data_IF_642244165953
#
_entry.id   IF_642244165953
#
_cell.length_a   1.000
_cell.length_b   1.000
_cell.length_c   1.000
_cell.angle_alpha   90.00
_cell.angle_beta   90.00
_cell.angle_gamma   90.00
#
_symmetry.space_group_name_H-M   'P 1'
#
loop_
_entity.id
_entity.type
_entity.pdbx_description
1 polymer ?
#
# COMPACT_ATOMS: atom_id res chain seq x y z
N UNK A 1 22.68 -27.94 13.06
CA UNK A 1 22.55 -28.93 14.39
C UNK A 1 22.20 -27.54 15.39
N UNK A 2 22.65 -26.23 15.58
CA UNK A 2 22.27 -25.37 15.92
C UNK A 2 20.63 -24.76 15.18
N UNK A 3 20.32 -24.75 13.94
CA UNK A 3 19.12 -24.22 13.80
C UNK A 3 18.04 -25.52 14.10
N UNK A 4 18.03 -26.27 14.41
CA UNK A 4 17.05 -27.10 14.89
C UNK A 4 16.97 -26.93 16.31
N UNK A 5 17.81 -26.40 16.89
CA UNK A 5 17.74 -26.38 18.35
C UNK A 5 16.86 -25.21 18.55
N UNK A 6 17.31 -24.02 17.16
CA UNK A 6 16.37 -22.82 17.74
C UNK A 6 15.11 -22.99 17.34
N UNK A 7 14.97 -23.70 16.30
CA UNK A 7 13.40 -23.74 15.84
C UNK A 7 12.44 -24.55 17.17
N UNK A 8 13.47 -25.72 17.93
CA UNK A 8 12.69 -26.47 19.05
C UNK A 8 12.29 -25.26 20.06
N UNK A 9 13.39 -24.83 20.72
CA UNK A 9 13.19 -24.00 21.59
C UNK A 9 12.50 -22.58 21.78
N UNK A 10 12.38 -21.79 20.50
CA UNK A 10 11.80 -20.89 20.08
C UNK A 10 11.11 -20.58 19.20
N UNK A 11 11.33 -20.87 18.12
CA UNK A 11 10.29 -20.75 17.01
C UNK A 11 8.91 -21.22 16.84
N UNK A 12 9.05 -22.58 17.11
CA UNK A 12 7.81 -23.48 17.31
C UNK A 12 7.21 -23.10 18.49
N UNK A 13 7.72 -23.15 19.79
CA UNK A 13 6.59 -22.75 21.05
C UNK A 13 5.80 -21.55 20.61
N UNK A 14 6.65 -20.34 20.12
CA UNK A 14 6.78 -19.15 19.56
C UNK A 14 4.74 -18.91 18.75
N UNK A 15 5.30 -20.21 17.83
CA UNK A 15 4.18 -20.07 16.61
C UNK A 15 2.72 -20.11 17.24
N UNK A 16 3.14 -21.52 17.68
CA UNK A 16 2.11 -22.11 18.52
C UNK A 16 1.24 -20.99 19.54
N UNK A 17 1.98 -20.44 20.41
CA UNK A 17 1.71 -20.09 21.29
C UNK A 17 1.22 -18.12 20.31
N UNK A 18 0.84 -18.17 19.47
CA UNK A 18 0.55 -16.66 18.51
C UNK A 18 -0.65 -16.87 17.72
N UNK A 19 -0.94 -18.79 17.31
CA UNK A 19 -1.97 -19.19 17.19
C UNK A 19 -3.64 -18.23 17.76
N UNK A 20 -4.58 -17.65 17.00
CA UNK A 20 -5.51 -17.99 17.28
C UNK A 20 -6.33 -18.75 17.98
N UNK A 21 -5.86 -19.92 17.70
CA UNK A 21 -6.57 -21.12 18.60
C UNK A 21 -5.62 -21.99 19.90
N UNK A 22 -5.25 -21.35 19.93
CA UNK A 22 -4.07 -21.75 21.18
C UNK A 22 -4.33 -21.90 22.29
N UNK A 23 -3.98 -23.34 22.91
CA UNK A 23 -4.69 -23.86 24.38
C UNK A 23 -3.56 -22.41 25.38
N UNK A 24 -4.64 -22.23 26.71
CA UNK A 24 -3.93 -21.43 27.58
C UNK A 24 -2.22 -22.06 27.88
N UNK A 25 -2.06 -23.63 27.77
CA UNK A 25 -0.77 -23.96 27.87
C UNK A 25 0.24 -23.72 26.63
N UNK A 26 -0.15 -23.87 26.12
CA UNK A 26 -0.08 -23.59 24.36
C UNK A 26 0.60 -21.66 24.64
N UNK A 27 -0.27 -20.63 24.96
CA UNK A 27 0.29 -19.44 25.42
C UNK A 27 0.91 -19.13 26.44
N UNK A 28 1.06 -19.79 27.48
CA UNK A 28 2.01 -19.96 28.28
C UNK A 28 3.51 -20.18 28.14
N UNK A 29 3.26 -20.85 27.37
CA UNK A 29 5.19 -21.81 26.95
C UNK A 29 5.48 -20.88 25.81
N UNK A 30 4.85 -20.43 24.87
CA UNK A 30 5.21 -19.19 23.91
C UNK A 30 5.88 -18.31 24.73
N UNK A 31 4.53 -17.97 25.61
CA UNK A 31 5.46 -16.21 26.04
C UNK A 31 6.55 -16.65 27.11
N UNK A 32 7.02 -17.56 27.43
CA UNK A 32 8.25 -18.19 28.51
C UNK A 32 9.36 -18.28 27.36
N UNK A 33 9.13 -18.71 26.07
CA UNK A 33 10.04 -18.75 25.01
C UNK A 33 10.28 -17.14 24.56
N UNK A 34 9.51 -16.45 24.35
CA UNK A 34 9.72 -15.07 24.07
C UNK A 34 10.48 -14.60 24.84
N UNK A 35 10.36 -14.24 26.44
CA UNK A 35 11.10 -13.91 27.33
C UNK A 35 12.10 -14.62 27.36
N UNK A 36 12.79 -15.61 27.10
CA UNK A 36 13.83 -16.24 27.06
C UNK A 36 14.74 -15.90 25.83
N UNK A 37 13.99 -15.65 24.99
CA UNK A 37 14.84 -15.56 23.78
C UNK A 37 15.40 -13.64 23.99
N UNK A 38 14.01 -13.09 24.44
CA UNK A 38 14.57 -11.22 24.62
C UNK A 38 15.95 -11.41 25.56
N UNK A 39 16.06 -11.93 26.58
CA UNK A 39 16.86 -11.66 27.18
C UNK A 39 18.36 -12.50 27.04
N UNK A 40 18.37 -13.48 25.97
CA UNK A 40 19.50 -13.82 25.05
C UNK A 40 19.82 -12.66 24.20
N UNK A 41 19.08 -11.58 23.22
CA UNK A 41 19.00 -10.71 22.42
C UNK A 41 19.61 -9.37 22.69
N UNK A 42 19.03 -9.20 24.46
CA UNK A 42 19.12 -7.77 24.76
C UNK A 42 21.07 -7.58 25.43
N UNK A 43 21.70 -8.19 25.30
CA UNK A 43 22.86 -7.36 25.42
C UNK A 43 23.35 -7.50 23.92
N UNK A 44 22.53 -7.53 22.78
CA UNK A 44 23.28 -7.55 21.33
C UNK A 44 22.71 -6.45 20.54
N UNK A 45 21.19 -6.10 21.43
CA UNK A 45 20.31 -5.16 20.57
C UNK A 45 20.07 -3.73 22.11
N UNK A 46 20.88 -2.52 21.27
CA UNK A 46 21.05 -1.82 21.77
C UNK A 46 19.25 -0.92 21.22
N UNK A 47 18.16 -0.71 21.76
CA UNK A 47 16.95 0.21 21.21
C UNK A 47 16.72 1.38 22.25
N UNK A 48 16.76 2.41 22.08
CA UNK A 48 16.35 4.16 22.76
C UNK A 48 15.04 3.98 22.09
N UNK A 49 14.25 4.34 23.23
CA UNK A 49 12.57 4.78 22.89
C UNK A 49 12.62 6.11 22.98
N UNK A 50 11.54 7.07 22.08
CA UNK A 50 11.36 8.32 22.71
C UNK A 50 10.95 8.96 24.06
N UNK A 51 10.67 7.75 24.26
CA UNK A 51 10.17 8.20 26.08
C UNK A 51 11.57 8.83 26.70
N UNK A 52 12.84 8.71 26.39
CA UNK A 52 13.81 9.54 27.31
C UNK A 52 13.56 11.12 26.37
N UNK A 53 12.90 11.21 25.77
CA UNK A 53 12.69 12.75 24.97
C UNK A 53 11.28 13.23 25.64
N UNK A 54 10.52 12.58 26.59
CA UNK A 54 9.16 12.45 26.53
C UNK A 54 9.10 14.50 27.14
N UNK A 55 10.13 14.73 27.93
CA UNK A 55 9.91 16.01 28.46
C UNK A 55 9.89 17.11 27.47
N UNK A 56 9.93 16.99 26.45
CA UNK A 56 10.05 17.83 25.42
C UNK A 56 8.79 18.81 25.42
N UNK A 57 8.72 19.91 25.09
CA UNK A 57 7.78 20.56 25.04
C UNK A 57 6.47 20.57 23.51
N UNK A 58 7.10 19.65 22.25
CA UNK A 58 6.34 19.17 21.62
C UNK A 58 5.66 17.82 21.41
N UNK A 59 4.52 17.92 21.67
CA UNK A 59 3.73 16.65 22.01
C UNK A 59 3.32 15.83 20.00
N UNK A 60 4.01 15.07 19.82
CA UNK A 60 3.75 14.20 18.61
C UNK A 60 2.58 13.83 18.68
N UNK A 61 1.37 13.75 17.96
CA UNK A 61 -0.10 13.34 17.56
C UNK A 61 0.05 12.54 16.49
N UNK A 62 -0.78 11.37 16.30
CA UNK A 62 -0.98 11.36 14.93
C UNK A 62 -2.79 11.20 15.02
N UNK A 63 -2.95 11.92 13.77
CA UNK A 63 -4.26 11.39 13.28
C UNK A 63 -4.30 10.84 12.12
N UNK A 64 -5.73 10.37 12.59
CA UNK A 64 -6.01 9.29 10.86
C UNK A 64 -7.07 10.44 10.20
N UNK A 65 -7.00 10.74 9.07
CA UNK A 65 -8.03 11.61 8.30
C UNK A 65 -8.40 10.45 7.61
N UNK A 66 -9.92 10.65 7.22
CA UNK A 66 -10.48 9.63 6.26
C UNK A 66 -11.03 10.41 5.07
N UNK A 67 -10.45 10.01 3.64
CA UNK A 67 -10.80 11.44 2.81
C UNK A 67 -11.59 10.56 2.14
N UNK A 68 -13.11 10.93 1.53
CA UNK A 68 -14.36 10.19 0.75
C UNK A 68 -13.44 10.52 -0.61
N UNK A 69 -13.55 9.60 -1.23
CA UNK A 69 -13.45 9.29 -3.03
C UNK A 69 -14.16 10.36 -3.63
N UNK A 70 -13.90 10.60 -4.60
CA UNK A 70 -14.65 11.85 -5.20
C UNK A 70 -15.92 11.19 -6.47
N UNK A 71 -16.53 11.51 -6.75
CA UNK A 71 -17.61 10.92 -7.52
C UNK A 71 -17.34 10.26 -8.98
N UNK A 72 -16.00 10.98 -9.45
CA UNK A 72 -15.48 10.06 -10.75
C UNK A 72 -14.25 9.23 -10.28
N UNK A 73 -13.60 9.26 -8.90
CA UNK A 73 -12.74 7.71 -8.43
C UNK A 73 -13.72 7.01 -8.14
N UNK A 74 -15.25 7.15 -7.87
CA UNK A 74 -16.09 6.23 -7.44
C UNK A 74 -16.61 5.50 -8.90
N UNK A 75 -17.11 5.92 -9.82
CA UNK A 75 -17.34 5.64 -11.08
C UNK A 75 -15.71 4.45 -11.81
N UNK A 76 -15.16 5.12 -11.90
CA UNK A 76 -13.66 4.64 -12.08
C UNK A 76 -13.38 3.40 -11.37
N UNK A 77 -13.57 3.07 -10.23
CA UNK A 77 -13.73 2.35 -9.08
C UNK A 77 -14.44 1.16 -9.42
N UNK A 78 -15.90 1.60 -9.92
CA UNK A 78 -16.77 0.65 -9.89
C UNK A 78 -16.57 -0.04 -11.47
N UNK A 79 -16.25 0.90 -12.02
CA UNK A 79 -15.85 0.35 -13.57
C UNK A 79 -14.89 -1.09 -13.50
N UNK A 80 -13.82 -0.41 -12.87
CA UNK A 80 -12.83 -1.70 -12.45
C UNK A 80 -13.18 -3.09 -11.48
N UNK A 81 -14.60 -2.68 -10.56
CA UNK A 81 -14.72 -3.92 -10.17
C UNK A 81 -15.80 -4.66 -11.18
N UNK A 82 -15.94 -4.01 -12.51
CA UNK A 82 -17.61 -4.42 -13.43
C UNK A 82 -16.58 -5.39 -14.27
N UNK A 83 -15.14 -5.81 -14.39
CA UNK A 83 -14.44 -6.18 -15.16
C UNK A 83 -14.28 -8.14 -14.17
N UNK A 84 -14.38 -8.71 -15.85
CA UNK A 84 -14.45 -10.30 -15.86
C UNK A 84 -13.56 -10.95 -14.75
N UNK A 85 -12.26 -10.04 -15.00
CA UNK A 85 -10.88 -10.14 -13.96
C UNK A 85 -11.55 -10.59 -12.75
N UNK A 86 -12.07 -9.46 -11.80
CA UNK A 86 -12.44 -9.21 -10.72
C UNK A 86 -13.77 -10.40 -10.26
N UNK A 87 -14.80 -10.50 -11.31
CA UNK A 87 -15.65 -11.30 -11.00
C UNK A 87 -14.75 -12.66 -10.66
N UNK A 88 -13.89 -13.29 -11.54
CA UNK A 88 -12.90 -14.93 -11.31
C UNK A 88 -12.19 -14.23 -9.89
N UNK A 89 -12.06 -13.24 -9.47
CA UNK A 89 -11.08 -13.44 -8.55
C UNK A 89 -11.76 -13.45 -7.38
N UNK A 90 -13.34 -12.78 -7.76
CA UNK A 90 -14.03 -13.14 -6.29
C UNK A 90 -14.73 -14.27 -6.27
N UNK A 91 -14.65 -15.20 -7.25
CA UNK A 91 -15.58 -16.44 -7.32
C UNK A 91 -14.53 -17.20 -7.07
N UNK A 92 -13.31 -16.81 -7.41
CA UNK A 92 -11.88 -17.93 -7.35
C UNK A 92 -11.60 -19.48 -5.69
N UNK A 93 -12.45 -18.36 -4.25
CA UNK A 93 -12.58 -19.52 -3.48
C UNK A 93 -13.56 -20.71 -3.27
N UNK A 94 -14.87 -20.41 -4.43
CA UNK A 94 -15.96 -21.18 -4.59
C UNK A 94 -15.74 -22.16 -5.12
N UNK A 95 -16.35 -23.81 -4.70
CA UNK A 95 -16.77 -24.73 -5.35
C UNK A 95 -16.93 -24.79 -6.77
N UNK A 96 -15.81 -25.75 -7.66
CA UNK A 96 -15.74 -25.96 -9.29
C UNK A 96 -17.24 -26.48 -9.56
N UNK A 97 -17.86 -26.17 -10.53
CA UNK A 97 -18.88 -26.80 -11.45
C UNK A 97 -19.13 -27.82 -11.87
N UNK A 98 -17.47 -28.37 -11.96
CA UNK A 98 -17.08 -29.62 -12.65
C UNK A 98 -17.01 -31.01 -12.23
N UNK A 99 -17.51 -31.02 -11.09
CA UNK A 99 -17.90 -31.79 -9.46
C UNK A 99 -16.54 -32.33 -8.96
N UNK A 100 -15.30 -31.99 -9.57
CA UNK A 100 -14.04 -31.92 -9.09
C UNK A 100 -14.18 -32.08 -7.33
N UNK A 101 -14.50 -31.62 -6.45
CA UNK A 101 -14.76 -30.83 -4.91
C UNK A 101 -13.58 -29.61 -4.78
N UNK A 102 -12.72 -29.66 -6.08
CA UNK A 102 -11.64 -28.45 -5.82
C UNK A 102 -12.48 -26.72 -5.99
N UNK A 103 -11.67 -26.24 -5.38
CA UNK A 103 -11.78 -24.46 -5.40
C UNK A 103 -11.63 -23.99 -7.41
N UNK A 104 -12.42 -23.09 -7.54
CA UNK A 104 -12.60 -22.69 -8.99
C UNK A 104 -10.96 -22.72 -9.00
N UNK A 105 -10.08 -21.58 -8.58
CA UNK A 105 -8.81 -21.11 -8.81
C UNK A 105 -7.83 -22.47 -8.66
N UNK A 106 -8.02 -23.23 -8.42
CA UNK A 106 -7.48 -24.60 -8.77
C UNK A 106 -7.67 -25.73 -9.30
N UNK A 107 -8.89 -25.84 -10.19
CA UNK A 107 -9.41 -26.36 -11.21
C UNK A 107 -9.91 -26.01 -12.52
N UNK A 108 -11.03 -25.67 -12.90
CA UNK A 108 -11.26 -24.93 -14.27
C UNK A 108 -10.85 -23.69 -14.41
N UNK A 109 -10.99 -23.00 -13.30
CA UNK A 109 -10.90 -21.36 -13.99
C UNK A 109 -9.74 -20.71 -13.22
N UNK A 110 -8.47 -21.63 -12.88
CA UNK A 110 -6.93 -21.08 -12.70
C UNK A 110 -6.48 -20.21 -13.18
N UNK A 111 -6.86 -19.61 -14.53
CA UNK A 111 -6.35 -18.83 -15.48
C UNK A 111 -7.29 -17.87 -16.10
N UNK A 112 -7.40 -16.40 -16.72
CA UNK A 112 -8.04 -16.20 -17.12
C UNK A 112 -8.28 -16.24 -18.76
N UNK A 113 -9.10 -15.73 -19.64
CA UNK A 113 -9.13 -15.52 -21.41
C UNK A 113 -7.57 -15.43 -21.85
N UNK A 114 -6.77 -14.65 -21.05
CA UNK A 114 -5.73 -14.33 -21.57
C UNK A 114 -4.36 -15.14 -20.64
N UNK A 115 -4.62 -16.25 -19.83
CA UNK A 115 -3.65 -16.82 -19.52
C UNK A 115 -3.18 -16.68 -18.16
N UNK A 116 -3.72 -15.73 -17.54
CA UNK A 116 -2.96 -15.20 -16.15
C UNK A 116 -3.70 -15.47 -15.23
N UNK A 117 -2.78 -16.16 -13.81
CA UNK A 117 -3.48 -16.79 -12.84
C UNK A 117 -3.96 -15.73 -12.17
N UNK A 118 -5.07 -16.39 -11.35
CA UNK A 118 -5.88 -15.13 -10.10
C UNK A 118 -5.15 -14.85 -9.10
N UNK A 119 -3.84 -15.40 -9.19
CA UNK A 119 -2.69 -14.57 -8.24
C UNK A 119 -2.21 -13.69 -8.49
N UNK A 120 -1.60 -13.84 -9.90
CA UNK A 120 -1.27 -12.44 -10.73
C UNK A 120 -2.03 -11.15 -11.16
N UNK A 121 -3.24 -11.58 -11.43
CA UNK A 121 -4.23 -10.56 -11.50
C UNK A 121 -4.89 -10.31 -10.10
N UNK A 122 -4.81 -10.83 -8.90
CA UNK A 122 -5.48 -10.32 -7.43
C UNK A 122 -4.01 -9.35 -6.89
N UNK A 123 -2.94 -9.17 -7.49
CA UNK A 123 -2.21 -8.36 -7.31
C UNK A 123 -1.92 -7.02 -8.50
N UNK A 124 -2.21 -7.34 -9.55
CA UNK A 124 -2.28 -6.18 -10.66
C UNK A 124 -3.77 -5.23 -10.23
N UNK A 125 -4.92 -5.95 -9.98
CA UNK A 125 -6.06 -5.22 -9.68
C UNK A 125 -6.24 -4.71 -8.12
N UNK A 126 -5.53 -5.21 -7.10
CA UNK A 126 -4.89 -4.31 -5.74
C UNK A 126 -4.31 -3.22 -6.01
N UNK A 127 -3.40 -3.33 -7.22
CA UNK A 127 -2.52 -2.05 -7.49
C UNK A 127 -2.70 -0.96 -8.14
N UNK A 128 -3.84 -1.57 -9.31
CA UNK A 128 -4.83 -0.55 -9.83
C UNK A 128 -5.55 0.40 -9.16
N UNK A 129 -6.40 -0.25 -7.43
CA UNK A 129 -7.40 0.21 -7.37
C UNK A 129 -6.50 1.27 -6.09
N UNK A 130 -5.19 0.86 -5.61
CA UNK A 130 -4.37 1.59 -5.23
C UNK A 130 -4.11 2.96 -5.63
N UNK A 131 -3.84 3.03 -6.90
CA UNK A 131 -3.45 4.06 -7.97
C UNK A 131 -5.20 4.84 -8.05
N UNK A 132 -5.91 3.96 -8.23
CA UNK A 132 -7.63 4.98 -8.16
C UNK A 132 -7.58 5.55 -6.91
N UNK A 133 -7.89 4.87 -6.38
CA UNK A 133 -7.52 5.75 -4.99
C UNK A 133 -6.63 6.66 -4.30
N UNK A 134 -5.49 6.89 -4.56
CA UNK A 134 -4.80 8.15 -4.97
C UNK A 134 -4.92 9.05 -5.45
N UNK A 135 -5.12 8.60 -6.95
CA UNK A 135 -5.47 9.56 -7.96
C UNK A 135 -5.66 8.73 -9.45
N UNK A 136 -7.05 9.04 -9.83
CA UNK A 136 -6.66 8.40 -11.06
C UNK A 136 -6.17 8.58 -12.41
N UNK A 137 -5.23 9.62 -12.41
CA UNK A 137 -4.17 9.91 -13.48
C UNK A 137 -3.16 9.34 -12.87
N UNK A 138 -2.83 8.25 -12.34
CA UNK A 138 -1.70 7.48 -11.72
C UNK A 138 -1.76 6.13 -12.65
N UNK A 139 -2.79 6.00 -13.23
CA UNK A 139 -2.96 4.99 -14.11
C UNK A 139 -2.90 4.85 -15.90
N UNK A 140 -2.17 6.32 -15.74
CA UNK A 140 -1.98 6.83 -16.82
C UNK A 140 -0.24 6.54 -17.35
N UNK A 141 0.66 6.22 -15.98
CA UNK A 141 1.61 6.28 -15.71
C UNK A 141 2.50 5.07 -16.30
N UNK A 142 3.45 5.27 -17.06
CA UNK A 142 4.08 3.68 -17.16
C UNK A 142 5.01 2.90 -16.18
N UNK A 143 4.61 1.87 -16.08
CA UNK A 143 5.03 0.90 -15.17
C UNK A 143 6.38 0.32 -15.69
N UNK A 144 7.24 -0.08 -14.70
CA UNK A 144 8.39 -0.85 -14.71
C UNK A 144 9.24 -2.10 -14.92
N UNK A 145 8.40 -2.81 -15.26
CA UNK A 145 8.49 -3.90 -15.98
C UNK A 145 7.76 -4.64 -17.23
N UNK A 146 8.02 -5.08 -18.15
CA UNK A 146 7.34 -5.33 -19.56
C UNK A 146 6.34 -6.35 -19.65
N UNK A 147 6.08 -6.92 -18.95
CA UNK A 147 5.06 -8.01 -18.79
C UNK A 147 4.09 -7.32 -17.64
N UNK A 148 4.29 -6.53 -16.62
CA UNK A 148 3.47 -6.13 -16.07
C UNK A 148 2.37 -5.15 -16.59
N UNK A 149 3.28 -4.27 -17.78
CA UNK A 149 3.13 -3.05 -18.85
C UNK A 149 1.84 -3.62 -19.24
N UNK A 150 1.70 -4.89 -20.05
CA UNK A 150 1.09 -5.58 -20.93
C UNK A 150 -0.33 -5.82 -20.40
N UNK A 151 -0.39 -6.27 -19.12
CA UNK A 151 -1.71 -6.47 -18.48
C UNK A 151 -2.23 -5.32 -17.65
N UNK A 152 -1.34 -4.71 -17.40
CA UNK A 152 -1.92 -2.88 -16.07
C UNK A 152 -2.35 -2.22 -17.76
N UNK A 153 -1.84 -2.17 -18.49
CA UNK A 153 -2.21 -1.01 -19.92
C UNK A 153 -3.34 -1.46 -20.60
N UNK A 154 -3.36 -3.57 -20.86
CA UNK A 154 -5.20 -3.91 -20.71
C UNK A 154 -6.25 -3.13 -20.07
N UNK A 155 -5.84 -4.06 -18.44
CA UNK A 155 -6.64 -2.88 -17.40
C UNK A 155 -7.67 -1.41 -17.37
N UNK A 156 -5.73 -1.00 -17.77
CA UNK A 156 -6.67 0.62 -18.08
C UNK A 156 -6.82 1.36 -19.36
N UNK A 157 -6.62 0.67 -20.30
CA UNK A 157 -7.67 0.68 -21.52
C UNK A 157 -9.14 0.34 -21.47
N UNK A 158 -9.29 -0.74 -21.34
CA UNK A 158 -10.57 -1.42 -20.48
C UNK A 158 -11.02 -0.35 -19.55
N UNK A 159 -11.08 -0.01 -18.58
CA UNK A 159 -11.68 0.95 -17.91
C UNK A 159 -11.24 2.35 -18.37
N UNK A 160 -10.87 2.82 -19.26
CA UNK A 160 -10.72 4.26 -19.94
C UNK A 160 -11.45 4.21 -21.12
N UNK A 161 -11.93 2.84 -21.55
CA UNK A 161 -12.97 3.02 -22.98
C UNK A 161 -14.51 3.53 -22.19
N UNK A 162 -14.42 3.71 -20.71
CA UNK A 162 -15.74 4.38 -20.30
C UNK A 162 -15.80 5.66 -20.07
N UNK A 163 -14.41 6.20 -20.11
CA UNK A 163 -13.85 7.53 -19.74
C UNK A 163 -13.14 8.41 -21.09
N UNK A 164 -13.39 8.03 -21.93
CA UNK A 164 -12.74 8.69 -23.39
C UNK A 164 -12.05 10.41 -23.01
N UNK A 165 -13.08 11.31 -22.65
CA UNK A 165 -12.71 12.31 -22.28
C UNK A 165 -11.87 12.85 -21.46
N UNK A 166 -11.61 11.98 -20.14
CA UNK A 166 -10.26 11.95 -18.87
C UNK A 166 -9.07 11.52 -19.77
N UNK A 167 -9.23 10.94 -20.72
CA UNK A 167 -7.62 10.19 -21.50
C UNK A 167 -7.05 11.16 -21.85
N UNK A 168 -8.24 11.86 -22.74
CA UNK A 168 -7.78 12.70 -23.43
C UNK A 168 -7.56 14.20 -22.97
N UNK A 169 -7.97 14.65 -21.92
CA UNK A 169 -7.20 15.55 -21.04
C UNK A 169 -6.05 15.54 -20.22
N UNK A 170 -5.98 13.78 -20.06
CA UNK A 170 -4.85 13.27 -19.12
C UNK A 170 -3.67 13.36 -20.84
N UNK A 171 -3.44 13.43 -21.55
CA UNK A 171 -2.27 13.35 -22.56
C UNK A 171 -2.34 14.78 -22.98
N UNK A 172 -3.64 15.73 -23.39
CA UNK A 172 -2.95 16.80 -23.63
C UNK A 172 -2.61 17.62 -22.39
N UNK A 173 -2.90 17.27 -21.26
CA UNK A 173 -2.45 18.42 -19.97
C UNK A 173 -2.37 17.39 -18.79
N UNK A 174 -1.31 16.41 -18.90
CA UNK A 174 -1.08 15.78 -17.80
C UNK A 174 -0.91 16.38 -16.85
N UNK A 175 -0.18 17.67 -16.53
CA UNK A 175 0.42 17.98 -15.10
C UNK A 175 -0.82 18.83 -14.34
N UNK A 176 -1.71 19.40 -15.08
CA UNK A 176 -2.88 20.06 -14.92
C UNK A 176 -3.98 19.06 -14.19
N UNK A 177 -4.75 17.71 -15.08
CA UNK A 177 -5.33 16.39 -14.91
C UNK A 177 -4.58 16.11 -13.05
N UNK A 178 -3.49 16.30 -12.87
CA UNK A 178 -2.45 15.38 -12.01
C UNK A 178 -3.02 16.09 -10.83
N UNK A 179 -2.54 17.69 -11.15
CA UNK A 179 -2.88 19.14 -9.75
C UNK A 179 -4.68 19.23 -9.67
N UNK A 180 -5.52 18.51 -10.61
CA UNK A 180 -6.81 18.67 -10.50
C UNK A 180 -7.88 18.28 -9.06
N UNK A 181 -7.74 18.39 -8.16
CA UNK A 181 -8.64 17.59 -6.86
C UNK A 181 -9.64 17.11 -7.08
N UNK A 182 -10.58 17.69 -7.98
CA UNK A 182 -11.86 16.92 -8.90
C UNK A 182 -11.38 15.05 -9.04
N UNK A 183 -10.10 14.46 -9.41
CA UNK A 183 -9.82 13.82 -9.67
C UNK A 183 -9.12 12.93 -8.03
N UNK A 184 -8.96 13.34 -7.06
CA UNK A 184 -8.63 12.75 -5.98
C UNK A 184 -8.86 13.34 -4.44
N UNK A 185 -9.96 12.26 -3.79
CA UNK A 185 -10.26 12.99 -2.42
C UNK A 185 -9.20 13.62 -1.45
N UNK A 186 -8.16 12.24 -1.85
CA UNK A 186 -6.61 12.84 -1.31
C UNK A 186 -6.30 14.12 -1.13
N UNK A 187 -6.17 14.90 -2.55
CA UNK A 187 -5.67 16.00 -2.98
C UNK A 187 -6.76 16.78 -2.42
N UNK A 188 -8.29 16.87 -2.62
CA UNK A 188 -8.98 17.76 -2.10
C UNK A 188 -8.84 18.22 -0.26
N UNK A 189 -8.52 16.87 0.15
CA UNK A 189 -8.27 16.59 2.12
C UNK A 189 -7.12 17.57 2.16
N UNK A 190 -6.32 17.63 1.40
CA UNK A 190 -4.46 17.79 1.31
C UNK A 190 -4.54 19.20 1.03
N UNK A 191 -5.63 19.92 -0.36
CA UNK A 191 -5.72 21.43 -0.37
C UNK A 191 -6.35 22.44 0.89
N UNK A 192 -7.47 21.71 1.38
CA UNK A 192 -8.23 22.24 2.30
C UNK A 192 -7.36 22.67 3.50
N UNK A 193 -6.60 21.31 4.21
CA UNK A 193 -5.77 21.08 5.08
C UNK A 193 -4.75 22.51 5.18
N UNK A 194 -4.21 22.47 3.70
CA UNK A 194 -3.00 23.65 3.27
C UNK A 194 -3.93 25.10 4.00
N UNK A 195 -4.53 25.07 2.75
CA UNK A 195 -5.73 26.19 3.04
C UNK A 195 -6.07 26.89 4.62
N UNK A 196 -6.41 25.78 5.07
CA UNK A 196 -7.29 25.92 6.83
C UNK A 196 -5.29 26.52 7.63
N UNK A 197 -4.53 25.87 7.25
CA UNK A 197 -3.09 26.03 8.35
C UNK A 197 -2.39 27.16 7.67
N UNK A 198 -3.25 27.91 7.19
CA UNK A 198 -1.99 29.55 6.61
C UNK A 198 -1.02 29.88 7.11
N UNK A 199 -1.35 29.58 8.77
CA UNK A 199 -0.93 30.17 10.03
C UNK A 199 -0.12 29.55 10.84
N UNK A 200 1.41 29.47 9.90
CA UNK A 200 2.41 29.11 10.64
C UNK A 200 3.09 27.53 10.88
N UNK A 201 2.42 26.84 10.29
CA UNK A 201 2.99 25.50 10.55
C UNK A 201 3.80 24.81 8.97
N UNK A 202 5.15 24.51 8.58
CA UNK A 202 5.23 23.71 8.21
C UNK A 202 5.05 21.89 7.87
N UNK A 203 3.94 21.94 6.69
CA UNK A 203 3.87 20.59 6.17
C UNK A 203 5.34 19.74 5.40
N UNK A 204 5.39 18.29 5.89
CA UNK A 204 6.19 17.50 4.74
C UNK A 204 4.99 16.29 4.47
N UNK A 205 5.08 16.75 3.19
CA UNK A 205 4.51 15.29 2.08
C UNK A 205 5.53 14.60 1.68
N UNK A 206 5.54 13.40 2.43
CA UNK A 206 6.15 12.25 2.21
C UNK A 206 6.13 12.06 0.46
N UNK A 207 6.94 12.72 -0.53
CA UNK A 207 7.04 12.31 -1.89
C UNK A 207 8.12 11.10 -2.15
N UNK A 208 7.31 9.90 -1.88
CA UNK A 208 8.28 9.13 -2.76
C UNK A 208 8.86 9.47 -4.62
N UNK A 209 9.31 10.52 -5.11
CA UNK A 209 9.77 10.31 -6.16
C UNK A 209 10.25 9.09 -7.28
N UNK A 210 9.69 8.69 -7.83
CA UNK A 210 10.13 7.22 -8.71
C UNK A 210 11.03 7.89 -9.86
N UNK A 211 11.60 9.36 -9.63
CA UNK A 211 12.74 9.71 -10.14
C UNK A 211 14.24 10.06 -9.09
N UNK A 212 15.21 9.12 -9.70
CA UNK A 212 15.99 8.75 -9.08
C UNK A 212 16.59 10.11 -8.17
N UNK A 213 16.70 9.07 -6.49
CA UNK A 213 17.62 10.37 -5.62
C UNK A 213 18.22 11.54 -6.19
N UNK A 214 18.04 13.01 -6.09
CA UNK A 214 19.04 13.92 -6.03
C UNK A 214 20.10 13.79 -5.70
N UNK A 215 21.10 13.90 -6.24
CA UNK A 215 22.71 13.46 -5.66
C UNK A 215 23.42 14.54 -4.35
N UNK A 216 24.08 13.24 -3.62
CA UNK A 216 24.38 14.05 -2.32
C UNK A 216 24.35 15.47 -2.31
N UNK A 217 25.03 15.95 -3.16
CA UNK A 217 25.27 17.16 -3.60
C UNK A 217 23.88 18.11 -3.33
N UNK A 218 23.01 17.62 -3.99
CA UNK A 218 21.73 18.90 -4.05
C UNK A 218 20.75 18.31 -2.70
N UNK A 219 21.27 17.30 -2.17
CA UNK A 219 20.42 17.30 -0.98
C UNK A 219 20.17 18.23 0.38
N UNK A 220 21.47 18.40 0.88
CA UNK A 220 22.42 19.49 1.63
C UNK A 220 21.85 20.55 1.40
N UNK A 221 22.03 21.59 0.57
CA UNK A 221 22.00 22.79 0.68
C UNK A 221 20.10 23.35 0.54
N UNK A 222 19.14 21.97 0.17
CA UNK A 222 17.86 21.87 0.31
C UNK A 222 17.57 21.52 1.56
N UNK A 223 18.09 21.16 2.23
CA UNK A 223 17.58 20.83 3.61
C UNK A 223 17.97 21.77 3.95
N UNK A 224 19.43 22.34 4.44
CA UNK A 224 19.37 23.51 5.02
C UNK A 224 19.08 24.73 4.96
N UNK A 225 18.87 25.20 3.44
CA UNK A 225 17.81 26.13 2.77
C UNK A 225 16.18 26.49 4.24
N UNK A 226 15.62 24.32 4.35
CA UNK A 226 14.57 24.33 4.85
C UNK A 226 14.62 24.78 6.46
N UNK A 227 15.69 24.47 6.68
CA UNK A 227 16.14 24.72 8.13
C UNK A 227 16.25 26.11 8.66
N UNK A 228 16.96 26.95 7.81
CA UNK A 228 17.46 27.91 7.98
C UNK A 228 15.91 29.23 7.78
N UNK A 229 15.39 28.64 7.62
CA UNK A 229 13.72 29.13 7.96
C UNK A 229 12.88 29.19 8.59
N UNK A 230 13.58 28.11 9.50
CA UNK A 230 13.22 27.79 11.41
C UNK A 230 13.68 28.69 12.11
N UNK A 231 14.97 29.14 11.73
CA UNK A 231 15.51 30.72 13.02
C UNK A 231 14.90 31.77 12.73
N UNK A 232 14.28 31.93 14.18
CA UNK A 232 13.38 33.07 14.27
C UNK A 232 13.96 34.33 14.39
#
# INVERSE_FOLDING_TARGET
>A
MFWKIFNMQFSDPVEHGQRHTATKRELATGRKAMQRLAKKMSGWFLRRTKTLIKDSPCVLSWQMVYCSLTDFQKAVYQTVLETKDVTLILQSSEPCSCNSGRKKRNCCFKTNSHGETVKTLYFSYLAVLQKVANHVALLQTASTSKQQETLIKRICDQVFSKFPDFVQKSKNAAFETLSDPKYSGKMKVSALLSCCIHTRMIFKIFISSVTGTPTNQNRYPIIQKRLAKDDW
#
